data_IF_411744270186
#
_entry.id   IF_411744270186
#
_cell.length_a   1.000
_cell.length_b   1.000
_cell.length_c   1.000
_cell.angle_alpha   90.00
_cell.angle_beta   90.00
_cell.angle_gamma   90.00
#
_symmetry.space_group_name_H-M   'P 1'
#
loop_
_entity.id
_entity.type
_entity.pdbx_description
1 polymer ?
#
# COMPACT_ATOMS: atom_id res chain seq x y z
N UNK A 1 -37.14 25.90 -48.10
CA UNK A 1 -37.89 24.76 -48.25
C UNK A 1 -37.24 23.82 -46.90
N UNK A 2 -38.24 23.42 -46.14
CA UNK A 2 -37.97 22.19 -45.03
C UNK A 2 -37.59 21.20 -45.62
N UNK A 3 -37.22 19.66 -44.69
CA UNK A 3 -38.44 19.63 -43.48
C UNK A 3 -37.63 19.50 -42.35
N UNK A 4 -37.48 19.44 -41.45
CA UNK A 4 -39.00 18.98 -40.09
C UNK A 4 -39.17 17.44 -39.54
N UNK A 5 -38.31 17.30 -38.06
CA UNK A 5 -39.12 16.41 -37.42
C UNK A 5 -38.69 14.77 -37.71
N UNK A 6 -38.05 14.09 -36.57
CA UNK A 6 -38.04 14.04 -35.51
C UNK A 6 -37.46 13.32 -34.20
N UNK A 7 -37.68 13.83 -33.39
CA UNK A 7 -37.36 13.48 -31.91
C UNK A 7 -37.73 11.93 -31.38
N UNK A 8 -37.01 11.03 -30.86
CA UNK A 8 -37.04 10.37 -29.30
C UNK A 8 -36.06 9.91 -29.07
N UNK A 9 -35.55 9.97 -27.44
CA UNK A 9 -36.13 9.79 -25.90
C UNK A 9 -34.61 9.71 -25.37
N UNK A 10 -34.17 10.90 -24.76
CA UNK A 10 -33.36 10.38 -23.56
C UNK A 10 -33.98 9.95 -22.20
N UNK A 11 -34.38 8.64 -21.77
CA UNK A 11 -34.19 8.22 -20.95
C UNK A 11 -33.56 8.32 -19.54
N UNK A 12 -32.91 9.03 -18.89
CA UNK A 12 -32.67 8.93 -17.51
C UNK A 12 -32.84 8.17 -16.80
N UNK A 13 -32.11 6.99 -16.41
CA UNK A 13 -32.30 6.30 -15.36
C UNK A 13 -31.92 7.07 -13.93
N UNK A 14 -33.32 6.89 -13.31
CA UNK A 14 -33.13 7.59 -11.56
C UNK A 14 -32.94 6.41 -10.89
N UNK A 15 -32.18 5.98 -9.70
CA UNK A 15 -31.74 5.22 -8.60
C UNK A 15 -32.97 5.13 -7.79
N UNK A 16 -33.18 4.01 -7.13
CA UNK A 16 -34.56 3.83 -6.43
C UNK A 16 -34.26 4.22 -4.85
N UNK A 17 -35.07 4.77 -4.18
CA UNK A 17 -35.48 5.36 -3.04
C UNK A 17 -34.60 4.40 -1.68
N UNK A 18 -34.15 5.47 -0.66
CA UNK A 18 -33.97 5.27 0.55
C UNK A 18 -35.21 4.59 1.26
N UNK A 19 -35.01 3.94 1.87
CA UNK A 19 -36.12 3.70 2.83
C UNK A 19 -35.77 4.11 4.74
N UNK A 20 -36.38 5.24 4.71
CA UNK A 20 -36.51 6.12 6.32
C UNK A 20 -36.67 5.12 7.21
N UNK A 21 -35.07 5.03 8.16
CA UNK A 21 -35.44 4.47 9.32
C UNK A 21 -35.86 5.27 10.45
N UNK A 22 -36.98 5.89 10.65
CA UNK A 22 -37.50 6.59 11.84
C UNK A 22 -37.89 5.47 13.13
N UNK A 23 -36.96 5.63 14.46
CA UNK A 23 -37.37 5.63 15.66
C UNK A 23 -36.12 6.00 16.69
N UNK A 24 -36.72 7.00 17.75
CA UNK A 24 -36.62 7.06 18.60
C UNK A 24 -35.11 7.69 19.52
N UNK A 25 -35.02 8.81 19.50
CA UNK A 25 -34.71 9.74 20.63
C UNK A 25 -34.83 9.06 22.05
N UNK A 26 -33.91 8.41 22.91
CA UNK A 26 -33.37 8.48 23.75
C UNK A 26 -32.29 8.84 24.55
N UNK A 27 -32.60 9.73 25.39
CA UNK A 27 -31.56 10.31 26.17
C UNK A 27 -31.24 10.36 27.87
N UNK A 28 -29.94 9.23 28.11
CA UNK A 28 -29.63 9.37 29.36
C UNK A 28 -28.09 9.32 29.43
N UNK A 29 -27.55 10.28 30.03
CA UNK A 29 -26.28 10.52 30.73
C UNK A 29 -26.22 10.18 32.30
N UNK A 30 -25.04 9.09 32.83
CA UNK A 30 -24.82 9.45 33.57
C UNK A 30 -23.17 10.15 33.97
N UNK A 31 -22.94 10.76 34.85
CA UNK A 31 -22.65 10.90 36.38
C UNK A 31 -21.13 10.23 36.59
N UNK A 32 -19.92 10.86 36.84
CA UNK A 32 -18.60 10.13 36.99
C UNK A 32 -18.85 10.46 38.67
N UNK A 33 -18.20 9.59 39.45
CA UNK A 33 -18.38 9.46 40.82
C UNK A 33 -16.73 10.40 41.13
N UNK A 34 -16.84 11.32 41.90
CA UNK A 34 -15.75 12.28 42.55
C UNK A 34 -15.30 10.84 43.92
N UNK A 35 -13.71 11.12 43.93
CA UNK A 35 -13.27 10.97 45.20
C UNK A 35 -11.90 11.12 44.98
N UNK A 36 -10.99 12.09 45.36
CA UNK A 36 -11.08 12.58 46.53
C UNK A 36 -9.54 11.99 47.46
N UNK A 37 -8.64 12.28 47.99
CA UNK A 37 -7.94 12.25 49.00
C UNK A 37 -6.48 10.92 48.60
N UNK A 38 -5.49 11.44 49.18
CA UNK A 38 -4.50 12.24 50.00
C UNK A 38 -2.90 11.79 49.45
N UNK A 39 -2.30 13.23 49.80
CA UNK A 39 -0.93 13.26 50.19
C UNK A 39 0.31 12.18 49.18
N UNK A 40 1.61 12.86 48.95
CA UNK A 40 1.92 13.06 50.24
C UNK A 40 2.96 13.61 49.82
N UNK A 41 4.13 15.20 50.49
CA UNK A 41 5.02 15.43 50.22
C UNK A 41 6.30 15.53 49.57
N UNK A 42 7.48 16.39 49.13
CA UNK A 42 8.77 15.92 48.44
C UNK A 42 9.58 17.11 47.96
N UNK A 43 9.92 17.97 48.88
CA UNK A 43 10.57 19.17 48.37
C UNK A 43 11.89 18.91 47.38
N UNK A 44 11.99 20.31 46.09
CA UNK A 44 13.28 21.14 45.71
C UNK A 44 14.46 20.13 45.81
N UNK A 45 15.19 20.03 44.22
CA UNK A 45 16.46 20.95 44.20
C UNK A 45 16.34 20.85 42.78
N UNK A 46 16.41 21.91 41.74
CA UNK A 46 17.43 22.61 41.45
C UNK A 46 19.40 21.96 41.56
N UNK A 47 19.29 21.86 40.54
CA UNK A 47 20.82 21.78 39.67
C UNK A 47 20.84 21.87 38.13
N UNK A 48 21.50 23.05 37.56
CA UNK A 48 22.40 23.23 36.33
C UNK A 48 23.55 22.24 36.10
N UNK A 49 23.91 21.87 35.22
CA UNK A 49 25.19 21.33 34.58
C UNK A 49 24.76 21.01 33.54
N UNK A 50 25.55 21.84 32.18
CA UNK A 50 26.94 21.96 31.67
C UNK A 50 27.27 20.37 31.37
N UNK A 51 27.95 20.41 29.55
CA UNK A 51 29.12 19.90 29.36
C UNK A 51 29.39 19.05 28.68
N UNK A 52 29.47 19.15 27.35
CA UNK A 52 30.64 18.54 26.35
C UNK A 52 30.67 16.56 26.12
N UNK A 53 29.76 17.09 25.12
CA UNK A 53 30.57 16.00 23.76
C UNK A 53 32.31 16.09 23.53
N UNK A 54 32.61 14.45 23.66
CA UNK A 54 33.84 14.89 22.40
C UNK A 54 33.59 13.64 21.34
N UNK A 55 33.61 14.06 20.46
CA UNK A 55 34.38 13.44 19.19
C UNK A 55 35.63 12.56 19.18
N UNK A 56 35.06 11.35 18.72
CA UNK A 56 36.61 10.93 18.52
C UNK A 56 36.04 10.03 17.52
N UNK A 57 37.04 9.88 15.97
CA UNK A 57 37.20 9.10 14.89
C UNK A 57 38.62 7.95 15.51
N UNK A 58 37.90 7.05 14.71
CA UNK A 58 38.50 5.46 15.24
C UNK A 58 38.12 4.62 14.13
N UNK A 59 38.86 5.11 12.82
CA UNK A 59 39.32 3.38 11.58
C UNK A 59 38.41 2.38 11.96
N UNK A 60 38.07 2.10 10.90
CA UNK A 60 38.00 0.78 10.42
C UNK A 60 39.06 -0.21 10.29
N UNK A 61 38.64 -1.52 10.71
CA UNK A 61 39.59 -2.48 10.76
C UNK A 61 39.01 -3.36 10.09
N UNK A 62 39.07 -3.76 8.73
CA UNK A 62 38.41 -5.47 8.24
C UNK A 62 39.12 -6.67 8.28
N UNK A 63 38.96 -7.57 8.77
CA UNK A 63 39.65 -8.72 9.29
C UNK A 63 38.50 -10.26 8.51
N UNK A 64 38.45 -11.03 7.68
CA UNK A 64 37.83 -12.03 7.19
C UNK A 64 38.21 -13.02 8.34
N UNK A 65 37.13 -13.88 9.10
CA UNK A 65 37.38 -15.52 8.94
C UNK A 65 35.84 -16.12 9.27
N UNK A 66 36.11 -17.06 7.88
CA UNK A 66 34.62 -17.49 7.74
C UNK A 66 35.21 -18.89 8.04
N UNK A 67 33.59 -19.99 9.36
CA UNK A 67 33.98 -21.38 8.81
C UNK A 67 32.87 -21.84 8.15
N UNK A 68 32.98 -22.40 7.45
CA UNK A 68 31.64 -23.27 6.83
C UNK A 68 31.54 -24.74 7.50
N UNK A 69 30.78 -24.83 8.36
CA UNK A 69 30.41 -26.72 8.78
C UNK A 69 28.91 -26.76 8.90
N UNK A 70 29.07 -27.32 7.96
CA UNK A 70 27.63 -28.49 8.12
C UNK A 70 27.20 -28.93 9.28
N UNK A 71 25.73 -29.69 9.61
CA UNK A 71 25.56 -30.06 10.94
C UNK A 71 23.97 -30.12 10.73
N UNK A 72 22.73 -30.59 10.11
CA UNK A 72 21.48 -30.90 9.72
C UNK A 72 21.04 -31.14 11.74
N UNK A 73 20.09 -30.49 12.19
CA UNK A 73 19.57 -30.72 13.06
C UNK A 73 18.11 -30.20 13.08
N UNK A 74 17.35 -31.62 13.25
CA UNK A 74 16.10 -31.34 13.03
C UNK A 74 15.25 -30.86 14.56
N UNK A 75 14.89 -29.79 14.92
CA UNK A 75 14.02 -28.77 15.97
C UNK A 75 13.17 -28.11 14.92
N UNK A 76 11.86 -28.97 15.28
CA UNK A 76 10.24 -28.57 15.39
C UNK A 76 10.79 -27.13 16.30
N UNK A 77 10.98 -26.10 16.12
CA UNK A 77 11.18 -24.93 16.98
C UNK A 77 9.32 -24.66 16.94
N UNK A 78 8.83 -24.77 18.32
CA UNK A 78 7.91 -23.87 18.98
C UNK A 78 8.57 -22.39 18.35
N UNK A 79 8.05 -21.75 17.46
CA UNK A 79 8.12 -20.49 17.66
C UNK A 79 6.50 -19.45 18.68
N UNK A 80 7.62 -19.22 19.56
CA UNK A 80 6.66 -18.55 20.36
C UNK A 80 7.75 -17.34 20.33
N UNK A 81 7.85 -17.03 18.70
CA UNK A 81 7.91 -15.30 18.30
C UNK A 81 6.78 -14.51 18.89
N UNK A 82 6.79 -14.00 20.03
CA UNK A 82 6.25 -12.64 20.28
C UNK A 82 6.08 -11.87 19.15
N UNK A 83 5.58 -11.59 17.89
CA UNK A 83 5.84 -10.85 17.20
C UNK A 83 5.29 -9.22 17.78
N UNK A 84 5.70 -8.55 18.22
CA UNK A 84 5.33 -7.37 19.18
C UNK A 84 4.41 -6.52 18.69
N UNK A 85 3.97 -6.60 17.30
CA UNK A 85 3.01 -5.37 17.09
C UNK A 85 2.14 -6.48 16.51
N UNK A 86 1.79 -7.51 16.95
CA UNK A 86 0.40 -8.32 16.90
C UNK A 86 -0.37 -8.57 17.68
N UNK A 87 -1.66 -8.23 17.96
CA UNK A 87 -2.84 -8.41 19.22
C UNK A 87 -2.57 -10.03 19.53
N UNK A 88 -2.69 -10.89 20.65
CA UNK A 88 -2.84 -11.76 21.32
C UNK A 88 -3.75 -12.78 20.53
N UNK A 89 -5.04 -12.39 19.78
CA UNK A 89 -5.82 -12.92 18.64
C UNK A 89 -5.47 -12.85 17.24
N UNK A 90 -4.25 -12.74 17.28
CA UNK A 90 -4.06 -12.62 15.91
C UNK A 90 -2.82 -13.61 15.74
N UNK A 91 -2.13 -13.17 17.02
CA UNK A 91 -0.84 -14.83 16.94
C UNK A 91 -1.47 -15.91 17.17
N UNK A 92 -3.09 -16.05 17.76
CA UNK A 92 -3.71 -17.44 18.02
C UNK A 92 -3.83 -17.66 16.65
N UNK A 93 -4.67 -16.53 15.27
CA UNK A 93 -4.96 -17.01 14.49
C UNK A 93 -3.65 -17.56 13.22
N UNK A 94 -2.69 -16.92 13.82
CA UNK A 94 -1.44 -16.91 12.57
C UNK A 94 -0.89 -19.26 13.50
N UNK A 95 -1.05 -19.40 14.37
CA UNK A 95 -1.15 -20.53 15.19
C UNK A 95 -1.96 -21.80 14.51
N UNK A 96 -3.52 -21.16 14.34
CA UNK A 96 -4.33 -22.02 14.26
C UNK A 96 -3.59 -22.32 12.49
N UNK A 97 -3.25 -21.46 11.76
CA UNK A 97 -2.78 -21.06 10.05
C UNK A 97 -1.57 -22.05 9.85
N UNK A 98 -0.02 -22.25 10.91
CA UNK A 98 0.54 -22.67 10.09
C UNK A 98 0.42 -23.99 9.91
N UNK A 99 1.56 -24.49 8.43
CA UNK A 99 1.65 -25.40 8.04
C UNK A 99 1.77 -27.00 8.88
N UNK A 100 0.28 -27.40 9.21
CA UNK A 100 0.46 -28.61 9.40
C UNK A 100 0.83 -29.85 8.05
N UNK A 101 1.44 -30.94 8.50
CA UNK A 101 2.59 -31.62 7.64
C UNK A 101 0.99 -32.66 7.01
N UNK A 102 0.01 -32.47 7.76
CA UNK A 102 -0.96 -33.28 7.11
C UNK A 102 -2.12 -32.32 5.92
N UNK A 103 -1.58 -31.39 5.53
CA UNK A 103 -2.46 -30.69 4.42
C UNK A 103 -1.37 -30.93 3.43
N UNK A 104 -0.23 -31.21 3.19
CA UNK A 104 0.33 -31.67 1.91
C UNK A 104 -0.52 -32.65 1.10
N UNK A 105 -1.38 -32.11 0.55
CA UNK A 105 -1.84 -33.51 -0.79
C UNK A 105 -0.66 -33.74 -1.50
N UNK A 106 -0.20 -34.83 -1.16
CA UNK A 106 0.79 -35.47 -2.24
C UNK A 106 -0.01 -36.04 -3.38
N UNK A 107 0.14 -35.32 -4.42
CA UNK A 107 -0.19 -35.59 -5.40
C UNK A 107 0.24 -37.05 -6.36
N UNK A 108 -0.09 -38.52 -6.87
CA UNK A 108 0.64 -38.88 -7.53
C UNK A 108 0.70 -38.99 -8.53
N UNK A 109 1.98 -39.12 -9.11
CA UNK A 109 2.45 -38.71 -10.50
C UNK A 109 1.63 -38.94 -11.72
N UNK A 110 0.20 -40.24 -11.52
CA UNK A 110 -0.83 -40.39 -12.31
C UNK A 110 -1.47 -38.60 -12.18
N UNK A 111 -1.88 -38.15 -11.40
CA UNK A 111 -3.12 -37.66 -10.81
C UNK A 111 -2.45 -36.25 -11.50
N UNK A 112 -0.76 -35.74 -10.88
CA UNK A 112 0.31 -34.87 -11.77
C UNK A 112 -0.19 -34.72 -13.00
N UNK A 113 0.11 -36.16 -13.75
CA UNK A 113 -0.06 -36.14 -15.29
C UNK A 113 -1.45 -35.51 -16.18
N UNK A 114 -2.52 -36.03 -15.27
CA UNK A 114 -4.10 -35.84 -15.46
C UNK A 114 -4.44 -34.44 -15.74
N UNK A 115 -3.91 -33.94 -14.48
CA UNK A 115 -3.50 -32.31 -14.45
C UNK A 115 -3.21 -31.40 -15.19
N UNK A 116 -1.58 -31.90 -15.81
CA UNK A 116 -1.20 -31.25 -17.00
C UNK A 116 -2.14 -31.65 -18.28
N UNK A 117 -2.44 -32.71 -18.47
CA UNK A 117 -2.74 -33.15 -20.00
C UNK A 117 -4.81 -32.12 -19.81
N UNK A 118 -5.26 -32.06 -18.66
CA UNK A 118 -6.39 -31.29 -18.51
C UNK A 118 -6.32 -29.52 -18.71
N UNK A 119 -5.13 -29.22 -18.15
CA UNK A 119 -4.79 -27.93 -18.74
C UNK A 119 -4.26 -27.65 -20.23
N UNK A 120 -3.67 -28.51 -20.46
CA UNK A 120 -3.31 -28.55 -22.26
C UNK A 120 -4.32 -28.77 -22.88
N UNK A 121 -5.40 -30.12 -22.58
CA UNK A 121 -6.67 -29.76 -23.24
C UNK A 121 -7.64 -28.58 -22.99
N UNK A 122 -7.38 -28.06 -22.18
CA UNK A 122 -8.32 -26.40 -22.19
C UNK A 122 -7.70 -25.10 -22.70
N UNK A 123 -6.10 -25.63 -22.82
CA UNK A 123 -5.62 -24.77 -24.04
C UNK A 123 -6.26 -24.74 -25.04
N UNK A 124 -5.99 -25.89 -25.89
CA UNK A 124 -6.16 -26.76 -27.41
C UNK A 124 -7.83 -26.28 -27.62
N UNK A 125 -8.04 -26.11 -26.56
CA UNK A 125 -9.75 -25.99 -26.70
C UNK A 125 -9.55 -24.23 -27.13
N UNK A 126 -9.35 -23.85 -26.53
CA UNK A 126 -8.83 -21.93 -26.59
C UNK A 126 -8.39 -22.08 -28.56
N UNK A 127 -7.53 -22.58 -28.28
CA UNK A 127 -6.62 -22.18 -29.27
C UNK A 127 -7.35 -22.58 -30.96
N UNK A 128 -8.49 -23.92 -30.50
CA UNK A 128 -9.59 -24.58 -31.43
C UNK A 128 -10.46 -23.39 -31.79
N UNK A 129 -11.45 -22.73 -30.96
CA UNK A 129 -12.02 -21.93 -31.02
C UNK A 129 -11.41 -20.60 -31.54
N UNK A 130 -10.03 -20.30 -31.57
CA UNK A 130 -9.27 -18.87 -32.31
C UNK A 130 -9.40 -19.57 -33.76
N UNK A 131 -9.43 -20.71 -34.05
CA UNK A 131 -9.17 -21.15 -35.39
C UNK A 131 -10.04 -21.28 -36.24
N UNK A 132 -11.13 -21.25 -35.31
CA UNK A 132 -12.59 -21.85 -35.50
C UNK A 132 -13.03 -20.09 -36.52
N UNK A 133 -13.03 -19.38 -35.24
CA UNK A 133 -13.37 -18.01 -35.93
C UNK A 133 -12.28 -17.51 -37.04
N UNK A 134 -11.08 -17.74 -37.56
CA UNK A 134 -10.27 -16.85 -38.36
C UNK A 134 -10.50 -17.83 -39.22
N UNK A 135 -11.61 -18.92 -39.80
CA UNK A 135 -11.80 -19.17 -41.01
C UNK A 135 -13.22 -18.78 -41.39
N UNK A 136 -14.01 -18.65 -40.47
CA UNK A 136 -15.17 -17.50 -40.69
C UNK A 136 -15.22 -16.18 -41.36
N UNK A 137 -13.91 -15.69 -40.84
CA UNK A 137 -13.83 -14.23 -41.06
C UNK A 137 -12.97 -13.94 -42.21
N UNK A 138 -12.84 -14.80 -43.42
CA UNK A 138 -12.23 -14.46 -44.37
C UNK A 138 -13.11 -14.48 -45.52
N UNK A 139 -14.35 -13.95 -45.52
CA UNK A 139 -15.15 -14.05 -46.51
C UNK A 139 -15.00 -12.70 -47.62
N UNK A 140 -14.22 -11.76 -48.04
CA UNK A 140 -14.11 -10.97 -48.82
C UNK A 140 -15.19 -9.76 -48.86
N UNK A 141 -15.69 -9.21 -47.59
CA UNK A 141 -15.58 -8.01 -47.94
C UNK A 141 -15.01 -6.88 -47.30
N UNK A 142 -15.50 -5.23 -47.18
CA UNK A 142 -14.90 -4.49 -46.88
C UNK A 142 -13.80 -4.43 -45.53
N UNK A 143 -12.44 -4.83 -45.69
CA UNK A 143 -11.69 -5.31 -44.55
C UNK A 143 -12.18 -3.93 -42.91
N UNK A 144 -12.58 -2.99 -43.28
CA UNK A 144 -13.24 -2.09 -41.69
C UNK A 144 -14.36 -2.73 -41.39
N UNK A 145 -14.90 -3.01 -41.58
CA UNK A 145 -16.11 -3.27 -41.12
C UNK A 145 -16.27 -4.87 -40.75
N UNK A 146 -15.09 -5.78 -41.71
CA UNK A 146 -15.11 -7.22 -41.41
C UNK A 146 -13.91 -7.33 -40.02
N UNK A 147 -12.91 -6.38 -39.86
CA UNK A 147 -12.36 -6.24 -38.50
C UNK A 147 -13.34 -6.03 -37.62
N UNK A 148 -14.12 -5.25 -37.24
CA UNK A 148 -15.33 -4.98 -36.42
C UNK A 148 -16.21 -5.90 -36.18
N UNK A 149 -16.72 -6.70 -36.99
CA UNK A 149 -17.22 -7.89 -36.51
C UNK A 149 -16.73 -8.92 -36.15
N UNK A 150 -15.43 -9.32 -37.22
CA UNK A 150 -14.19 -10.42 -35.96
C UNK A 150 -13.68 -10.05 -34.51
N UNK A 151 -13.70 -8.52 -34.49
CA UNK A 151 -13.32 -8.57 -32.79
C UNK A 151 -14.54 -8.32 -32.14
N UNK A 152 -16.13 -8.21 -32.49
CA UNK A 152 -16.69 -8.56 -31.69
C UNK A 152 -17.46 -10.11 -31.35
N UNK A 153 -17.18 -10.83 -32.87
CA UNK A 153 -17.31 -12.41 -32.73
C UNK A 153 -15.84 -12.95 -31.15
N UNK A 154 -14.85 -12.50 -31.29
CA UNK A 154 -13.68 -12.50 -30.58
C UNK A 154 -14.20 -12.24 -29.17
N UNK A 155 -14.79 -11.10 -29.21
CA UNK A 155 -15.12 -10.95 -27.94
C UNK A 155 -15.94 -11.50 -26.95
N UNK A 156 -17.06 -11.97 -27.80
CA UNK A 156 -18.04 -12.89 -27.96
C UNK A 156 -17.73 -14.39 -27.27
N UNK A 157 -16.69 -14.95 -28.44
CA UNK A 157 -16.12 -16.39 -28.09
C UNK A 157 -15.38 -16.36 -26.83
N UNK A 158 -14.00 -15.17 -26.30
CA UNK A 158 -13.47 -14.97 -25.08
C UNK A 158 -14.41 -15.11 -24.18
N UNK A 159 -15.65 -14.53 -24.28
CA UNK A 159 -16.49 -14.06 -22.76
C UNK A 159 -17.09 -15.19 -22.56
N UNK A 160 -17.57 -16.29 -23.55
CA UNK A 160 -18.69 -17.32 -23.65
C UNK A 160 -17.59 -18.65 -22.83
N UNK A 161 -16.47 -18.71 -23.88
CA UNK A 161 -15.56 -19.59 -23.37
C UNK A 161 -15.02 -19.59 -21.52
N UNK A 162 -14.32 -18.04 -21.37
CA UNK A 162 -14.17 -17.68 -19.80
C UNK A 162 -15.56 -17.89 -18.81
N UNK A 163 -16.65 -17.58 -18.99
CA UNK A 163 -17.97 -18.02 -18.54
C UNK A 163 -17.92 -19.78 -18.47
N UNK A 164 -17.99 -20.37 -19.51
CA UNK A 164 -18.71 -21.80 -19.32
C UNK A 164 -17.20 -22.15 -18.52
N UNK A 165 -16.32 -21.81 -18.48
CA UNK A 165 -14.53 -22.32 -17.82
C UNK A 165 -15.19 -21.88 -16.44
N UNK A 166 -15.31 -21.02 -16.39
CA UNK A 166 -15.65 -20.24 -14.65
C UNK A 166 -16.74 -21.68 -13.81
N UNK A 167 -18.17 -21.91 -14.95
CA UNK A 167 -18.92 -22.01 -14.44
C UNK A 167 -18.75 -23.71 -14.29
N UNK A 168 -18.15 -24.39 -15.25
CA UNK A 168 -17.42 -25.97 -15.03
C UNK A 168 -15.97 -25.92 -13.83
N UNK A 169 -15.40 -24.85 -13.77
CA UNK A 169 -14.57 -24.74 -12.39
C UNK A 169 -15.45 -24.75 -11.23
N UNK A 170 -16.20 -23.95 -11.11
CA UNK A 170 -17.10 -23.71 -9.95
C UNK A 170 -17.60 -25.25 -9.51
N UNK A 171 -18.15 -25.75 -10.35
CA UNK A 171 -19.05 -27.07 -10.37
C UNK A 171 -17.70 -28.22 -9.60
N UNK A 172 -17.18 -27.91 -10.43
CA UNK A 172 -16.01 -28.73 -10.07
C UNK A 172 -15.23 -28.59 -8.28
N UNK A 173 -15.15 -27.35 -7.87
CA UNK A 173 -14.73 -27.18 -6.57
C UNK A 173 -16.03 -27.07 -5.82
N UNK A 174 -17.43 -26.96 -5.95
CA UNK A 174 -18.61 -26.63 -5.04
C UNK A 174 -19.05 -27.95 -4.43
N UNK A 175 -19.08 -29.12 -5.71
CA UNK A 175 -19.24 -30.65 -5.58
C UNK A 175 -18.46 -31.40 -4.37
N UNK A 176 -17.21 -31.46 -4.64
CA UNK A 176 -16.23 -31.74 -3.61
C UNK A 176 -16.29 -31.24 -2.05
N UNK A 177 -16.43 -29.46 -2.32
CA UNK A 177 -16.68 -29.44 -0.87
C UNK A 177 -17.80 -29.74 -0.56
N UNK A 178 -19.12 -29.52 -0.70
CA UNK A 178 -19.98 -30.10 -0.31
C UNK A 178 -20.30 -31.19 0.24
N UNK A 179 -19.59 -32.06 -0.47
CA UNK A 179 -19.76 -33.51 0.21
C UNK A 179 -18.77 -33.62 1.14
N UNK A 180 -17.59 -32.84 1.21
CA UNK A 180 -16.54 -33.10 2.40
C UNK A 180 -17.82 -32.58 3.84
N UNK A 181 -17.78 -31.54 3.28
CA UNK A 181 -18.30 -30.71 4.33
C UNK A 181 -19.78 -31.45 5.37
N UNK A 182 -21.09 -31.22 3.99
CA UNK A 182 -22.12 -31.63 4.64
C UNK A 182 -22.49 -32.70 4.35
N UNK A 183 -22.01 -34.20 3.44
CA UNK A 183 -22.20 -35.19 3.31
C UNK A 183 -21.16 -36.25 3.93
N UNK A 184 -21.69 -37.24 4.43
CA UNK A 184 -20.89 -38.24 4.56
C UNK A 184 -19.65 -39.04 3.55
N UNK A 185 -18.45 -37.60 3.23
CA UNK A 185 -17.42 -38.13 2.77
C UNK A 185 -16.89 -39.55 2.13
N UNK A 186 -17.26 -40.13 1.00
CA UNK A 186 -17.90 -41.27 0.56
C UNK A 186 -16.06 -42.00 0.30
N UNK A 187 -15.23 -41.45 -0.55
CA UNK A 187 -14.27 -41.16 -0.69
C UNK A 187 -12.47 -40.82 0.05
N UNK A 188 -11.83 -41.39 0.46
CA UNK A 188 -10.80 -40.74 1.32
C UNK A 188 -10.48 -39.23 1.05
N UNK A 189 -10.38 -39.07 -0.37
CA UNK A 189 -9.70 -37.97 -0.95
C UNK A 189 -10.94 -36.68 -0.40
N UNK A 190 -12.48 -37.25 -0.60
CA UNK A 190 -13.38 -36.15 0.17
C UNK A 190 -13.05 -35.91 1.50
N UNK A 191 -12.53 -36.79 2.40
CA UNK A 191 -12.40 -36.72 3.44
C UNK A 191 -11.06 -35.98 4.16
N UNK A 192 -10.09 -35.96 3.19
CA UNK A 192 -8.81 -34.72 3.40
C UNK A 192 -9.37 -33.93 2.85
N UNK A 193 -10.07 -33.47 1.85
CA UNK A 193 -10.84 -31.83 1.75
C UNK A 193 -11.31 -31.44 2.96
N UNK A 194 -11.81 -31.91 3.79
CA UNK A 194 -12.21 -31.30 5.20
C UNK A 194 -11.37 -30.19 5.99
N UNK A 195 -10.21 -31.30 6.22
CA UNK A 195 -9.43 -30.06 6.66
C UNK A 195 -8.93 -29.08 6.47
N UNK A 196 -8.57 -29.17 4.48
CA UNK A 196 -8.32 -28.19 3.67
C UNK A 196 -9.14 -26.41 3.47
N UNK A 197 -10.49 -27.26 3.88
CA UNK A 197 -11.50 -26.19 3.86
C UNK A 197 -11.35 -25.69 5.05
N UNK A 198 -11.78 -26.45 6.05
CA UNK A 198 -11.43 -25.99 7.77
C UNK A 198 -10.38 -24.73 7.96
N UNK A 199 -9.12 -24.85 7.46
CA UNK A 199 -7.55 -24.24 7.11
C UNK A 199 -7.56 -23.36 6.09
N UNK A 200 -8.45 -23.42 5.11
CA UNK A 200 -8.73 -22.20 3.94
C UNK A 200 -9.47 -20.86 5.14
N UNK A 201 -10.84 -21.79 5.27
CA UNK A 201 -11.89 -20.90 6.37
C UNK A 201 -11.05 -20.11 7.48
N UNK A 202 -9.73 -20.31 8.10
CA UNK A 202 -9.18 -19.78 9.17
C UNK A 202 -8.64 -18.95 8.29
N UNK A 203 -7.85 -19.55 7.43
CA UNK A 203 -6.84 -18.86 6.74
C UNK A 203 -7.49 -17.03 5.94
N UNK A 204 -9.09 -17.89 5.34
CA UNK A 204 -9.40 -16.39 4.99
C UNK A 204 -10.20 -15.46 6.10
N UNK A 205 -10.57 -15.70 7.31
CA UNK A 205 -10.12 -15.10 8.62
C UNK A 205 -9.21 -14.14 8.67
N UNK A 206 -8.08 -14.75 9.25
CA UNK A 206 -6.45 -14.25 9.33
C UNK A 206 -6.47 -13.05 8.30
N UNK A 207 -6.45 -13.23 6.92
CA UNK A 207 -6.63 -12.37 5.55
C UNK A 207 -7.20 -11.12 5.96
N UNK A 208 -8.53 -11.42 6.13
CA UNK A 208 -9.29 -10.29 6.69
C UNK A 208 -8.75 -9.92 7.48
N UNK A 209 -8.55 -10.16 8.46
CA UNK A 209 -8.09 -9.54 9.89
C UNK A 209 -6.66 -8.83 9.37
N UNK A 210 -6.04 -9.27 8.91
CA UNK A 210 -4.82 -8.67 8.63
C UNK A 210 -5.10 -7.38 7.59
N UNK A 211 -5.79 -7.56 6.67
CA UNK A 211 -5.98 -6.21 5.37
C UNK A 211 -6.73 -5.28 6.61
N UNK A 212 -8.00 -5.71 7.00
CA UNK A 212 -8.50 -4.80 7.93
C UNK A 212 -7.77 -3.81 9.01
N UNK A 213 -6.34 -4.21 9.38
CA UNK A 213 -5.27 -3.86 10.80
C UNK A 213 -4.24 -3.18 9.64
N UNK A 214 -3.73 -3.70 8.13
CA UNK A 214 -3.53 -2.67 7.09
C UNK A 214 -4.27 -1.47 6.59
N UNK A 215 -5.20 -1.44 6.56
CA UNK A 215 -6.21 -0.04 6.15
C UNK A 215 -6.14 0.63 7.06
N UNK A 216 -6.41 -0.06 8.58
CA UNK A 216 -6.38 1.31 9.86
C UNK A 216 -4.85 1.72 9.39
N UNK A 217 -3.94 0.80 10.01
CA UNK A 217 -2.62 1.69 9.70
C UNK A 217 -2.60 2.60 8.38
N UNK A 218 -3.02 2.39 7.44
CA UNK A 218 -2.69 3.02 5.64
C UNK A 218 -3.31 4.42 6.36
N UNK A 219 -5.00 4.42 6.77
CA UNK A 219 -5.70 6.12 7.31
C UNK A 219 -5.01 6.25 8.11
N UNK A 220 -4.13 5.87 8.92
CA UNK A 220 -3.50 6.42 10.29
C UNK A 220 -2.10 6.89 9.73
N UNK A 221 -1.73 6.49 9.07
CA UNK A 221 -0.59 6.84 8.43
C UNK A 221 -0.49 7.98 7.38
N UNK A 222 -1.47 7.94 6.40
CA UNK A 222 -2.05 9.36 5.68
C UNK A 222 -2.94 10.41 6.80
N UNK A 223 -3.55 10.32 7.77
CA UNK A 223 -3.96 11.42 8.54
C UNK A 223 -2.73 12.25 9.21
N UNK A 224 -1.29 11.11 9.54
CA UNK A 224 -0.24 11.70 10.05
C UNK A 224 0.23 12.69 9.31
N UNK A 225 0.58 12.22 7.69
CA UNK A 225 1.53 12.79 6.53
C UNK A 225 0.67 14.34 6.93
N UNK A 226 -1.10 14.37 6.30
CA UNK A 226 -1.43 15.42 6.17
C UNK A 226 -1.29 16.55 7.65
N UNK A 227 -1.45 15.87 8.64
CA UNK A 227 -1.02 16.61 9.63
C UNK A 227 0.95 17.30 9.87
N UNK A 228 1.85 16.40 9.47
CA UNK A 228 2.54 16.43 9.22
C UNK A 228 2.76 18.46 8.04
N UNK A 229 2.56 17.45 6.91
CA UNK A 229 2.32 18.98 6.31
C UNK A 229 1.86 20.22 6.90
N UNK A 230 0.66 20.13 7.25
CA UNK A 230 -0.10 21.65 7.99
C UNK A 230 1.17 22.09 8.73
N UNK A 231 1.38 20.73 10.42
CA UNK A 231 2.24 21.83 10.93
C UNK A 231 3.82 22.48 10.04
N UNK A 232 4.44 21.82 9.30
CA UNK A 232 5.42 21.92 8.06
C UNK A 232 4.83 23.60 7.67
N UNK A 233 3.40 23.60 7.12
CA UNK A 233 3.27 24.65 6.58
C UNK A 233 3.26 26.45 7.60
N UNK A 234 2.24 25.70 8.72
CA UNK A 234 2.77 26.47 10.45
C UNK A 234 4.06 26.94 10.30
N UNK A 235 4.87 25.73 10.85
CA UNK A 235 6.33 26.63 11.01
C UNK A 235 6.83 27.42 10.09
N UNK A 236 6.67 27.49 8.26
CA UNK A 236 6.91 27.92 7.45
C UNK A 236 6.71 29.51 8.17
N UNK A 237 5.26 29.68 7.95
CA UNK A 237 4.25 30.89 8.28
C UNK A 237 5.10 31.64 9.46
N UNK A 238 4.97 31.05 10.64
CA UNK A 238 5.64 31.28 11.28
C UNK A 238 7.24 32.19 11.50
N UNK A 239 7.96 30.89 10.59
CA UNK A 239 9.80 32.09 10.79
C UNK A 239 9.40 32.77 9.63
N UNK A 240 8.50 32.46 8.42
CA UNK A 240 8.04 33.96 7.53
C UNK A 240 8.21 35.28 8.35
N UNK A 241 7.26 35.11 9.45
CA UNK A 241 6.34 36.38 10.09
C UNK A 241 8.23 36.73 11.13
N UNK A 242 8.90 35.71 11.96
CA UNK A 242 10.11 36.38 13.08
C UNK A 242 10.96 36.88 11.70
N UNK A 243 10.85 36.07 10.45
CA UNK A 243 11.96 37.36 9.25
C UNK A 243 11.33 38.29 8.93
N UNK A 244 9.82 38.47 9.15
CA UNK A 244 9.72 40.19 8.67
C UNK A 244 9.95 40.90 9.94
N UNK A 245 9.58 40.02 11.23
CA UNK A 245 9.85 41.28 12.55
C UNK A 245 11.64 41.64 13.03
N UNK A 246 11.91 40.79 12.69
CA UNK A 246 13.35 40.83 12.62
C UNK A 246 13.90 41.87 11.11
N UNK A 247 13.72 41.94 10.30
CA UNK A 247 13.75 42.58 9.29
C UNK A 247 13.65 44.23 10.13
N UNK A 248 12.15 44.64 10.02
CA UNK A 248 11.95 45.21 10.52
C UNK A 248 12.02 46.28 12.08
N UNK A 249 12.96 45.06 12.53
CA UNK A 249 13.39 45.84 14.07
C UNK A 249 15.05 45.35 13.49
N UNK A 250 15.88 45.91 12.47
CA UNK A 250 16.81 46.18 12.07
C UNK A 250 17.79 46.94 13.12
N UNK A 251 17.04 47.97 13.68
CA UNK A 251 17.40 48.82 14.59
C UNK A 251 18.61 48.20 15.32
N UNK A 252 18.65 46.94 15.62
CA UNK A 252 19.62 46.44 16.58
C UNK A 252 21.36 46.76 15.41
N UNK A 253 20.88 46.44 14.16
CA UNK A 253 22.55 46.53 13.73
C UNK A 253 23.03 48.16 14.06
N UNK A 254 22.29 49.15 14.13
CA UNK A 254 22.70 50.36 14.22
C UNK A 254 23.31 50.29 15.99
N UNK A 255 22.56 49.53 16.65
CA UNK A 255 22.88 49.84 18.19
C UNK A 255 24.00 49.12 18.50
N UNK A 256 24.71 48.07 17.72
CA UNK A 256 25.71 47.31 17.51
C UNK A 256 27.03 48.38 17.68
N UNK A 257 27.22 48.51 18.52
CA UNK A 257 28.71 49.89 18.99
C UNK A 257 30.36 48.77 18.30
N UNK A 258 29.97 47.67 18.95
CA UNK A 258 31.06 46.93 18.91
C UNK A 258 31.89 46.40 17.23
N UNK A 259 32.90 46.63 16.92
CA UNK A 259 33.45 46.63 15.41
C UNK A 259 33.94 45.06 15.25
N UNK A 260 33.99 44.11 16.48
CA UNK A 260 34.32 43.21 15.99
C UNK A 260 33.29 41.83 15.96
N UNK A 261 31.75 42.51 16.37
CA UNK A 261 30.72 41.93 16.13
C UNK A 261 30.61 41.79 14.98
N UNK A 262 30.60 43.00 13.99
CA UNK A 262 29.68 43.44 13.08
C UNK A 262 30.76 42.93 11.74
N UNK A 263 32.07 42.47 12.03
CA UNK A 263 33.13 41.83 11.27
C UNK A 263 32.57 40.48 11.06
N UNK A 264 32.34 39.84 11.90
CA UNK A 264 31.73 38.39 12.05
C UNK A 264 30.50 38.57 11.70
N UNK A 265 29.53 39.47 11.88
CA UNK A 265 28.60 39.34 11.10
C UNK A 265 28.40 39.38 9.86
N UNK A 266 29.20 40.14 9.15
CA UNK A 266 29.73 40.35 7.94
C UNK A 266 30.22 38.92 7.02
N UNK A 267 31.39 38.36 7.78
CA UNK A 267 32.24 37.13 7.66
C UNK A 267 30.38 36.15 7.63
N UNK A 268 29.36 36.05 8.73
CA UNK A 268 28.77 34.98 8.29
C UNK A 268 27.85 34.72 7.26
N UNK A 269 27.58 36.19 6.80
CA UNK A 269 26.51 36.33 5.52
C UNK A 269 27.44 36.49 4.32
N UNK A 270 28.85 36.27 4.11
CA UNK A 270 29.28 36.37 2.94
C UNK A 270 28.73 34.47 3.19
N UNK A 271 29.66 33.58 4.09
CA UNK A 271 29.52 32.68 3.96
C UNK A 271 27.63 31.67 3.73
N UNK A 272 26.88 32.85 4.15
CA UNK A 272 25.71 32.14 4.13
C UNK A 272 25.45 32.65 2.24
N UNK A 273 25.90 33.53 1.62
CA UNK A 273 25.62 33.78 0.23
C UNK A 273 26.45 32.62 -0.69
N UNK A 274 27.76 32.50 -0.31
CA UNK A 274 28.34 31.05 -0.80
C UNK A 274 27.60 30.14 -0.95
N UNK A 275 27.56 29.73 0.87
CA UNK A 275 26.61 28.35 0.48
C UNK A 275 25.21 28.19 -0.13
N UNK A 276 24.90 29.43 -0.05
CA UNK A 276 23.07 29.56 -0.75
C UNK A 276 23.80 29.63 -2.65
N UNK A 277 24.65 29.76 -2.84
CA UNK A 277 25.15 29.88 -4.47
C UNK A 277 25.72 28.35 -4.48
N UNK A 278 26.40 27.41 -3.67
CA UNK A 278 26.80 26.33 -3.81
C UNK A 278 25.40 25.14 -4.41
N UNK A 279 24.41 25.70 -3.17
CA UNK A 279 23.37 25.16 -3.29
C UNK A 279 22.16 25.26 -4.40
N UNK A 280 22.13 26.23 -4.99
CA UNK A 280 21.88 26.73 -5.98
C UNK A 280 22.44 26.07 -7.36
N UNK A 281 23.99 26.42 -7.03
CA UNK A 281 24.40 25.49 -8.44
C UNK A 281 24.13 23.72 -8.19
N UNK A 282 23.93 22.72 -7.06
CA UNK A 282 23.46 22.10 -6.79
C UNK A 282 22.63 21.53 -7.47
N UNK A 283 21.40 22.43 -7.41
CA UNK A 283 19.83 22.40 -7.75
C UNK A 283 19.83 22.38 -9.12
N UNK A 284 20.81 23.29 -9.54
CA UNK A 284 20.85 23.52 -10.98
C UNK A 284 21.36 22.28 -11.73
N UNK A 285 22.46 21.63 -11.49
CA UNK A 285 23.31 20.59 -12.13
C UNK A 285 22.15 19.10 -11.69
N UNK A 286 21.60 18.85 -10.26
CA UNK A 286 20.93 18.02 -10.25
C UNK A 286 19.19 17.75 -11.06
N UNK A 287 18.22 18.57 -11.58
CA UNK A 287 17.65 18.80 -12.66
C UNK A 287 17.83 18.97 -13.61
N UNK A 288 19.01 19.11 -14.00
CA UNK A 288 19.89 19.34 -15.56
C UNK A 288 19.45 17.65 -15.63
N UNK A 289 20.59 16.94 -14.50
CA UNK A 289 20.37 15.70 -14.71
C UNK A 289 19.26 14.86 -15.02
N UNK A 290 18.16 15.32 -13.97
CA UNK A 290 16.83 14.35 -14.01
C UNK A 290 16.09 14.69 -15.62
N UNK A 291 16.55 16.15 -16.18
CA UNK A 291 15.58 16.31 -17.44
C UNK A 291 16.27 15.97 -18.17
N UNK A 292 17.84 15.42 -18.19
CA UNK A 292 18.42 14.96 -19.38
C UNK A 292 18.72 13.21 -19.19
N UNK A 293 18.16 13.07 -18.26
CA UNK A 293 18.17 11.30 -18.05
C UNK A 293 16.89 10.79 -19.06
N UNK A 294 16.18 11.14 -19.17
CA UNK A 294 14.99 10.97 -20.17
C UNK A 294 13.72 10.01 -18.96
N UNK A 295 14.03 10.20 -17.77
CA UNK A 295 13.04 9.95 -16.68
C UNK A 295 11.82 10.76 -16.85
N UNK A 296 10.43 10.25 -16.64
CA UNK A 296 9.10 10.70 -17.35
C UNK A 296 8.94 11.08 -15.56
N UNK A 297 10.07 12.58 -15.60
CA UNK A 297 9.85 13.67 -14.50
C UNK A 297 8.43 14.36 -14.18
N UNK A 298 7.30 14.29 -15.32
CA UNK A 298 6.25 15.13 -14.88
C UNK A 298 5.71 14.21 -14.19
N UNK A 299 5.63 13.58 -14.18
CA UNK A 299 4.03 12.41 -13.39
C UNK A 299 4.69 12.17 -11.89
N UNK A 300 6.18 12.01 -11.32
CA UNK A 300 6.47 11.95 -10.33
C UNK A 300 6.57 13.09 -9.34
N UNK A 301 5.78 13.67 -8.14
CA UNK A 301 5.28 14.82 -7.27
C UNK A 301 7.00 15.03 -6.76
N UNK A 302 7.62 14.44 -6.37
CA UNK A 302 9.24 14.31 -6.14
C UNK A 302 10.55 15.02 -7.10
N UNK A 303 9.92 14.16 -8.28
CA UNK A 303 10.98 14.85 -9.30
C UNK A 303 10.25 15.95 -9.89
N UNK A 304 9.35 16.25 -10.40
CA UNK A 304 8.60 17.72 -10.74
C UNK A 304 9.02 18.82 -9.33
N UNK A 305 8.94 18.79 -8.31
CA UNK A 305 9.23 19.82 -7.29
C UNK A 305 10.83 19.84 -7.55
N UNK A 306 11.63 19.01 -7.82
CA UNK A 306 13.00 18.92 -7.85
C UNK A 306 13.74 19.86 -9.21
N UNK A 307 12.63 19.65 -10.18
CA UNK A 307 12.82 20.31 -11.75
C UNK A 307 12.37 21.87 -11.90
N UNK A 308 10.84 21.96 -11.27
CA UNK A 308 10.28 22.86 -11.40
C UNK A 308 10.98 24.17 -10.09
N UNK A 309 11.60 25.11 -9.95
CA UNK A 309 11.40 26.04 -9.50
C UNK A 309 10.37 26.84 -8.93
N UNK A 310 9.70 26.49 -7.92
CA UNK A 310 8.73 26.99 -7.28
C UNK A 310 9.22 28.57 -6.49
N UNK A 311 10.28 29.75 -7.10
CA UNK A 311 10.62 30.62 -6.69
C UNK A 311 10.83 31.32 -7.92
N UNK A 312 9.48 32.03 -8.30
CA UNK A 312 9.32 33.63 -9.30
C UNK A 312 7.89 34.18 -7.85
N UNK A 313 8.89 34.29 -6.64
CA UNK A 313 8.20 35.90 -6.40
C UNK A 313 9.27 36.30 -5.34
#
# INVERSE_FOLDING_TARGET
MLPRVSNVDVQRHTPPHQVSLDAHENNESPKAPSQAGQGVEGCSATSCGRGSSPTASGLIFISPDAPAFTGSTSMAAKHDQSLPHLQTGEVTLLNYSADDSRDVVTLSDKEALVLQLYNQVQEQQLEKAFLEQELESCSGADPEEQLAIAERELLEARSTYTVRRKAIRTILMTEPILKAVHLKAATPAERALLSLVNRRDVLALVHENLASAHDLVMRQFSALEVQNLQINRENQELVRQLLKLTKEDSSWREKLEDPELLSQLDRLEMDFKARKAQWETMKSIASAVVVGSGLNWADDDMLRALVLDESDD
#
